data_IF_895497526003
#
_entry.id   IF_895497526003
#
_cell.length_a   1.000
_cell.length_b   1.000
_cell.length_c   1.000
_cell.angle_alpha   90.00
_cell.angle_beta   90.00
_cell.angle_gamma   90.00
#
_symmetry.space_group_name_H-M   'P 1'
#
loop_
_entity.id
_entity.type
_entity.pdbx_description
1 polymer ?
#
# COMPACT_ATOMS: atom_id res chain seq x y z
N UNK A 1 -26.41 8.78 -1.30
CA UNK A 1 -26.44 9.69 -1.92
C UNK A 1 -24.48 9.17 -2.16
N UNK A 2 -24.09 8.17 -2.02
CA UNK A 2 -22.77 7.45 -1.90
C UNK A 2 -22.37 6.96 -3.31
N UNK A 3 -23.18 6.30 -3.78
CA UNK A 3 -23.25 5.39 -5.17
C UNK A 3 -22.90 6.72 -5.81
N UNK A 4 -23.18 7.74 -6.64
CA UNK A 4 -23.30 8.78 -7.49
C UNK A 4 -21.88 8.97 -7.14
N UNK A 5 -21.38 9.38 -5.72
CA UNK A 5 -20.02 9.45 -5.62
C UNK A 5 -18.70 9.14 -6.33
N UNK A 6 -18.96 7.38 -6.56
CA UNK A 6 -18.07 6.84 -6.94
C UNK A 6 -18.33 6.17 -8.18
N UNK A 7 -19.35 6.76 -8.99
CA UNK A 7 -19.71 5.90 -10.41
C UNK A 7 -18.15 6.38 -11.16
N UNK A 8 -18.09 6.04 -12.19
CA UNK A 8 -17.01 5.52 -13.18
C UNK A 8 -15.65 5.62 -12.60
N UNK A 9 -15.51 5.30 -11.24
CA UNK A 9 -14.31 4.74 -10.34
C UNK A 9 -13.85 3.42 -11.14
N UNK A 10 -14.88 2.30 -11.20
CA UNK A 10 -14.82 1.44 -11.39
C UNK A 10 -14.24 0.90 -12.97
N UNK A 11 -14.61 2.06 -13.92
CA UNK A 11 -14.38 1.84 -15.15
C UNK A 11 -12.97 2.52 -15.48
N UNK A 12 -12.31 3.13 -14.65
CA UNK A 12 -11.14 3.91 -14.52
C UNK A 12 -10.31 3.14 -14.28
N UNK A 13 -10.34 2.41 -13.49
CA UNK A 13 -9.08 1.37 -13.30
C UNK A 13 -9.20 -0.15 -13.52
N UNK A 14 -8.18 -0.76 -13.45
CA UNK A 14 -8.12 -2.10 -14.02
C UNK A 14 -8.36 -2.59 -12.45
N UNK A 15 -7.73 -2.36 -11.48
CA UNK A 15 -7.81 -3.18 -10.04
C UNK A 15 -8.78 -3.28 -9.71
N UNK A 16 -9.33 -3.75 -8.63
CA UNK A 16 -10.60 -4.30 -7.81
C UNK A 16 -11.15 -3.36 -6.89
N UNK A 17 -11.87 -2.29 -7.07
CA UNK A 17 -12.94 -1.71 -6.10
C UNK A 17 -13.80 -2.24 -5.31
N UNK A 18 -13.78 -2.00 -3.86
CA UNK A 18 -14.31 -2.30 -2.65
C UNK A 18 -15.04 -0.97 -2.20
N UNK A 19 -16.53 -1.07 -2.06
CA UNK A 19 -16.90 -0.02 -1.27
C UNK A 19 -17.94 -0.62 -0.15
N UNK A 20 -18.64 0.25 0.15
CA UNK A 20 -19.34 -0.14 1.79
C UNK A 20 -20.36 -0.91 0.84
N UNK A 21 -20.82 -1.15 0.21
CA UNK A 21 -22.05 -2.56 -0.07
C UNK A 21 -21.47 -3.40 -0.51
N UNK A 22 -20.52 -3.71 -0.79
CA UNK A 22 -19.59 -4.72 -0.97
C UNK A 22 -19.47 -5.94 0.54
N UNK A 23 -20.00 -6.60 0.21
CA UNK A 23 -19.48 -8.18 1.26
C UNK A 23 -18.15 -8.23 1.93
N UNK A 24 -17.18 -7.82 1.27
CA UNK A 24 -16.00 -8.14 1.52
C UNK A 24 -15.35 -6.57 2.25
N UNK A 25 -16.09 -5.85 2.06
CA UNK A 25 -16.05 -4.02 2.85
C UNK A 25 -14.80 -4.02 3.93
N UNK A 26 -15.76 -4.87 5.06
CA UNK A 26 -15.23 -4.79 6.34
C UNK A 26 -13.40 -5.45 6.49
N UNK A 27 -13.51 -6.44 5.52
CA UNK A 27 -12.13 -7.42 5.46
C UNK A 27 -10.80 -6.26 4.77
N UNK A 28 -11.98 -5.79 3.78
CA UNK A 28 -10.65 -4.66 3.09
C UNK A 28 -10.44 -3.55 3.76
N UNK A 29 -11.38 -2.63 4.52
CA UNK A 29 -11.02 -1.74 5.12
C UNK A 29 -10.51 -1.75 6.76
N UNK A 30 -9.87 -2.83 7.14
CA UNK A 30 -9.13 -3.24 8.25
C UNK A 30 -7.52 -3.14 8.20
N UNK A 31 -7.47 -2.82 9.31
CA UNK A 31 -5.55 -1.85 9.10
C UNK A 31 -4.61 -3.09 10.19
N UNK A 32 -3.67 -2.90 10.16
CA UNK A 32 -2.18 -4.10 11.28
C UNK A 32 -3.17 -3.31 12.80
N UNK A 33 -3.63 -1.99 12.91
CA UNK A 33 -3.69 -1.72 14.52
C UNK A 33 -5.57 -1.94 14.32
N UNK A 34 -5.41 -3.03 14.81
CA UNK A 34 -6.98 -3.47 15.01
C UNK A 34 -8.22 -2.25 15.74
N UNK A 35 -8.00 -1.39 16.76
CA UNK A 35 -7.96 0.04 17.10
C UNK A 35 -8.27 1.23 16.08
N UNK A 36 -7.74 1.16 15.29
CA UNK A 36 -8.20 1.95 13.76
C UNK A 36 -9.64 1.73 13.54
N UNK A 37 -10.78 2.52 13.33
CA UNK A 37 -11.83 1.96 12.65
C UNK A 37 -12.54 2.96 11.91
N UNK A 38 -11.92 2.89 10.53
CA UNK A 38 -12.38 4.34 9.85
C UNK A 38 -13.05 3.56 8.65
N UNK A 39 -13.97 4.33 8.14
CA UNK A 39 -14.75 4.05 6.94
C UNK A 39 -14.64 4.84 5.66
N UNK A 40 -13.71 4.11 4.78
CA UNK A 40 -13.45 4.89 3.50
C UNK A 40 -14.73 4.42 2.76
N UNK A 41 -14.93 5.41 1.94
CA UNK A 41 -16.05 5.62 0.49
C UNK A 41 -15.36 4.40 -0.06
N UNK A 42 -14.23 4.37 -0.55
CA UNK A 42 -14.17 3.07 -1.05
C UNK A 42 -12.53 2.51 -1.08
N UNK A 43 -12.13 1.53 -0.78
CA UNK A 43 -10.62 0.89 -1.82
C UNK A 43 -10.58 0.67 -2.78
N UNK A 44 -9.45 1.37 -3.66
CA UNK A 44 -8.99 0.83 -4.82
C UNK A 44 -7.66 -0.23 -4.68
N UNK A 45 -7.89 -1.05 -5.06
CA UNK A 45 -6.63 -2.10 -5.04
C UNK A 45 -5.90 -2.10 -6.39
N UNK A 46 -4.58 -1.59 -6.64
CA UNK A 46 -4.37 -0.83 -7.83
C UNK A 46 -3.08 -1.99 -8.19
N UNK A 47 -3.31 -2.40 -9.43
CA UNK A 47 -2.26 -3.37 -10.34
C UNK A 47 -1.41 -2.59 -11.57
N UNK A 48 -1.04 -1.30 -11.36
CA UNK A 48 0.12 -0.45 -11.84
C UNK A 48 -0.34 1.14 -12.18
N UNK A 49 0.70 1.41 -12.31
CA UNK A 49 1.01 3.17 -12.34
C UNK A 49 -0.25 3.91 -12.55
N UNK A 50 -1.14 3.36 -14.12
CA UNK A 50 -2.07 4.22 -14.66
C UNK A 50 -3.63 3.51 -13.72
N UNK A 51 -3.67 3.11 -12.48
CA UNK A 51 -4.59 2.81 -11.73
C UNK A 51 -4.49 4.11 -10.34
N UNK A 52 -3.27 3.70 -9.71
CA UNK A 52 -2.48 5.00 -9.10
C UNK A 52 -3.56 6.53 -9.90
N UNK A 53 -2.43 6.72 -10.80
CA UNK A 53 -2.70 8.24 -11.59
C UNK A 53 -4.42 8.46 -11.64
N UNK A 54 -5.46 7.46 -12.56
CA UNK A 54 -6.61 7.35 -12.33
C UNK A 54 -7.35 7.81 -11.21
N UNK A 55 -6.89 6.79 -9.93
CA UNK A 55 -7.60 7.06 -8.93
C UNK A 55 -7.28 8.24 -8.04
N UNK A 56 -6.12 8.84 -8.18
CA UNK A 56 -5.51 10.26 -7.53
C UNK A 56 -6.68 11.19 -8.55
N UNK A 57 -6.85 11.28 -9.85
CA UNK A 57 -7.46 12.07 -10.63
C UNK A 57 -8.99 12.12 -10.28
N UNK A 58 -9.64 10.81 -9.84
CA UNK A 58 -10.80 11.17 -9.55
C UNK A 58 -10.85 11.31 -8.14
N UNK A 59 -10.20 10.94 -7.70
CA UNK A 59 -10.57 11.74 -6.14
C UNK A 59 -10.61 13.05 -6.06
N UNK A 60 -9.01 13.57 -6.58
CA UNK A 60 -9.27 15.51 -7.04
C UNK A 60 -10.49 16.01 -7.66
N UNK A 61 -10.76 15.53 -8.58
CA UNK A 61 -11.94 15.97 -9.25
C UNK A 61 -13.78 16.15 -8.45
N UNK A 62 -13.73 14.98 -7.67
CA UNK A 62 -14.56 14.17 -6.81
C UNK A 62 -14.39 15.81 -5.44
N UNK A 63 -13.13 15.89 -4.91
CA UNK A 63 -12.55 16.71 -3.82
C UNK A 63 -13.07 15.46 -2.64
N UNK A 64 -11.99 14.62 -2.99
CA UNK A 64 -12.09 13.00 -1.77
C UNK A 64 -10.90 13.34 -1.20
N UNK A 65 -10.72 13.26 -0.07
CA UNK A 65 -9.54 12.78 0.87
C UNK A 65 -9.36 11.62 0.33
N UNK A 66 -7.74 10.95 0.64
CA UNK A 66 -7.03 10.41 -0.30
C UNK A 66 -6.31 9.84 1.01
N UNK A 67 -6.07 8.10 1.14
CA UNK A 67 -4.98 7.50 2.02
C UNK A 67 -4.22 6.71 1.01
N UNK A 68 -2.92 6.12 1.18
CA UNK A 68 -2.51 5.36 0.19
C UNK A 68 -2.02 4.38 1.39
N UNK A 69 -2.43 3.10 0.74
CA UNK A 69 -1.82 2.19 1.77
C UNK A 69 -1.03 0.74 0.88
N UNK A 70 -0.29 0.20 1.71
CA UNK A 70 0.66 -0.70 1.85
C UNK A 70 0.42 -1.73 2.20
N UNK A 71 1.70 -1.79 3.38
CA UNK A 71 1.10 -3.19 4.60
C UNK A 71 0.18 -2.61 5.70
N UNK A 72 -0.59 -1.31 5.55
CA UNK A 72 -1.34 -0.65 7.24
C UNK A 72 -0.61 -0.48 8.29
N UNK A 73 0.46 -0.61 8.33
CA UNK A 73 1.31 -0.80 9.70
C UNK A 73 1.47 0.54 10.32
N UNK A 74 1.07 1.92 9.70
CA UNK A 74 0.88 3.05 10.48
C UNK A 74 0.27 3.16 11.66
N UNK A 75 0.63 3.57 13.04
CA UNK A 75 0.32 3.10 14.37
C UNK A 75 -1.45 4.58 14.19
N UNK A 76 -1.00 5.75 13.91
CA UNK A 76 -2.13 6.78 13.52
C UNK A 76 -2.90 6.49 12.84
N UNK A 77 -2.96 5.24 11.73
CA UNK A 77 -4.48 4.87 11.02
C UNK A 77 -4.20 6.06 9.56
N UNK A 78 -2.74 6.19 9.60
CA UNK A 78 -2.69 6.79 7.85
C UNK A 78 -3.17 6.26 6.82
N UNK A 79 -2.95 5.20 6.54
CA UNK A 79 -2.97 4.18 5.66
C UNK A 79 -4.60 4.14 5.27
N UNK A 80 -5.58 4.48 5.85
CA UNK A 80 -7.14 4.62 5.77
C UNK A 80 -7.49 6.69 6.28
N UNK A 81 -8.62 6.56 5.56
CA UNK A 81 -9.56 8.18 5.55
C UNK A 81 -11.09 7.47 5.36
N UNK A 82 -11.63 8.20 6.77
CA UNK A 82 -13.24 8.54 6.46
C UNK A 82 -13.97 9.15 5.39
N UNK A 83 -14.63 8.44 4.73
CA UNK A 83 -15.62 9.07 3.67
C UNK A 83 -14.67 9.16 2.03
N UNK A 84 -13.36 8.81 2.47
CA UNK A 84 -12.21 9.27 0.93
C UNK A 84 -12.52 7.73 0.65
N UNK A 85 -11.26 7.97 -0.24
CA UNK A 85 -10.28 7.01 -1.14
C UNK A 85 -9.39 6.75 -0.11
N UNK A 86 -9.31 4.92 -0.60
CA UNK A 86 -8.22 4.15 -0.15
C UNK A 86 -7.35 3.74 -1.40
N UNK A 87 -5.95 3.85 -1.66
CA UNK A 87 -5.53 3.11 -2.88
C UNK A 87 -4.54 2.59 -2.03
N UNK A 88 -4.83 1.08 -2.15
CA UNK A 88 -4.07 -0.20 -1.62
C UNK A 88 -3.51 -0.78 -2.83
N UNK A 89 -2.16 -0.37 -2.14
CA UNK A 89 -1.08 -1.08 -3.45
C UNK A 89 -0.36 -2.63 -3.33
N UNK A 90 -1.02 -3.49 -2.34
CA UNK A 90 -0.76 -4.71 -2.23
C UNK A 90 -0.46 -5.26 -3.16
N UNK A 91 -1.04 -4.56 -4.48
CA UNK A 91 -0.85 -5.89 -5.80
C UNK A 91 0.16 -5.51 -6.71
N UNK A 92 0.70 -4.35 -6.17
CA UNK A 92 1.56 -4.18 -6.90
C UNK A 92 3.36 -4.03 -5.94
N UNK A 93 3.53 -5.87 -5.79
CA UNK A 93 4.58 -6.00 -4.67
C UNK A 93 5.86 -7.40 -5.68
N UNK A 94 6.17 -6.15 -6.59
CA UNK A 94 6.79 -7.00 -7.61
C UNK A 94 7.95 -6.51 -6.88
N UNK A 95 8.87 -7.65 -6.56
CA UNK A 95 11.34 -7.62 -6.43
C UNK A 95 11.53 -7.90 -7.19
N UNK A 96 12.55 -7.35 -7.63
CA UNK A 96 13.54 -7.62 -9.33
C UNK A 96 15.07 -7.02 -7.85
N UNK A 97 15.69 -8.62 -8.02
CA UNK A 97 17.09 -8.00 -7.47
C UNK A 97 18.27 -8.15 -8.80
N UNK A 98 18.99 -7.40 -8.69
CA UNK A 98 20.43 -7.35 -9.75
C UNK A 98 21.23 -7.65 -8.87
N UNK A 99 21.94 -8.85 -8.81
CA UNK A 99 23.01 -8.99 -7.88
C UNK A 99 24.83 -8.42 -8.69
N UNK A 100 24.63 -8.26 -9.52
CA UNK A 100 25.88 -7.66 -10.65
C UNK A 100 25.70 -6.38 -10.30
N UNK A 101 24.94 -5.69 -10.00
CA UNK A 101 25.02 -4.10 -9.46
C UNK A 101 24.45 -4.10 -8.37
N UNK A 102 23.88 -5.36 -7.29
CA UNK A 102 23.92 -5.18 -6.21
C UNK A 102 23.07 -4.04 -5.60
N UNK A 103 21.42 -4.57 -6.44
CA UNK A 103 20.79 -3.25 -6.37
C UNK A 103 19.41 -4.22 -6.42
N UNK A 104 18.12 -4.14 -5.32
CA UNK A 104 17.06 -4.42 -5.77
C UNK A 104 15.94 -3.18 -5.89
N UNK A 105 15.13 -3.56 -6.99
CA UNK A 105 14.04 -2.60 -7.22
C UNK A 105 13.00 -3.15 -6.40
N UNK A 106 12.00 -2.77 -5.98
CA UNK A 106 10.93 -3.12 -5.39
C UNK A 106 9.74 -2.02 -5.12
N UNK A 107 8.49 -2.50 -5.61
CA UNK A 107 7.03 -1.70 -6.27
C UNK A 107 6.72 -1.38 -4.87
N UNK A 108 6.18 -0.20 -4.46
CA UNK A 108 5.57 0.25 -3.43
C UNK A 108 4.92 -0.40 -2.42
N UNK A 109 4.12 -1.74 -2.98
CA UNK A 109 2.80 -2.40 -2.07
C UNK A 109 3.98 -3.47 -1.88
N UNK A 110 5.29 -3.43 -2.25
CA UNK A 110 6.19 -4.96 -1.53
C UNK A 110 6.07 -5.09 0.01
N UNK A 111 5.98 -6.12 0.56
CA UNK A 111 6.06 -6.16 2.03
C UNK A 111 7.94 -6.68 2.38
N UNK A 112 8.19 -6.00 3.73
CA UNK A 112 9.58 -6.35 4.04
C UNK A 112 10.01 -7.91 3.43
N UNK A 113 9.02 -9.10 4.07
CA UNK A 113 9.54 -10.39 3.70
C UNK A 113 10.00 -10.98 2.32
N UNK A 114 8.90 -10.08 1.25
CA UNK A 114 8.98 -10.34 -0.02
C UNK A 114 10.90 -10.03 0.00
N UNK A 115 11.14 -8.50 0.20
CA UNK A 115 12.16 -8.22 -0.18
C UNK A 115 13.36 -9.24 0.36
N UNK A 116 13.48 -9.62 1.44
CA UNK A 116 14.29 -10.48 2.35
C UNK A 116 14.25 -11.13 2.02
N UNK A 117 13.42 -12.34 1.28
CA UNK A 117 13.57 -13.63 0.49
C UNK A 117 14.06 -13.65 -0.82
N UNK A 118 13.65 -12.39 -1.42
CA UNK A 118 14.21 -12.41 -2.58
C UNK A 118 15.55 -11.84 -2.16
N UNK A 119 16.06 -10.51 -2.20
CA UNK A 119 17.70 -10.93 -1.76
C UNK A 119 18.52 -11.95 -1.02
N UNK A 120 17.92 -12.35 0.00
CA UNK A 120 18.32 -13.92 0.48
C UNK A 120 18.62 -14.89 -0.46
N UNK A 121 18.42 -15.17 -1.32
CA UNK A 121 18.96 -16.12 -2.44
C UNK A 121 20.00 -15.70 -3.29
N UNK A 122 20.44 -14.31 -3.33
CA UNK A 122 21.80 -13.78 -3.36
C UNK A 122 22.65 -13.47 -2.56
N UNK A 123 22.23 -14.13 -1.11
CA UNK A 123 23.53 -13.68 0.19
C UNK A 123 23.55 -12.30 0.04
N UNK A 124 22.22 -11.47 0.17
CA UNK A 124 22.29 -10.03 0.72
C UNK A 124 21.12 -9.78 1.38
N UNK A 125 21.24 -8.84 2.41
CA UNK A 125 20.59 -8.38 3.28
C UNK A 125 19.92 -6.72 2.94
N UNK A 126 19.31 -6.25 2.94
CA UNK A 126 18.60 -4.89 3.16
C UNK A 126 18.75 -4.21 4.70
N UNK A 127 19.13 -3.04 4.50
CA UNK A 127 18.71 -2.64 6.51
C UNK A 127 17.50 -1.72 6.35
N UNK A 128 16.55 -2.42 6.85
CA UNK A 128 15.20 -1.87 6.60
C UNK A 128 14.67 -2.64 7.94
N UNK A 129 12.55 -2.27 8.47
CA UNK A 129 12.42 -2.40 9.30
C UNK A 129 12.50 -4.41 9.91
N UNK A 130 11.89 -4.38 10.91
CA UNK A 130 11.95 -5.65 11.68
C UNK A 130 10.72 -6.53 11.15
N UNK A 131 9.80 -6.42 10.81
CA UNK A 131 8.64 -7.18 11.37
C UNK A 131 8.07 -7.49 9.35
N UNK A 132 8.15 -8.19 8.96
CA UNK A 132 8.50 -9.05 7.43
C UNK A 132 7.16 -8.60 7.00
N UNK A 133 5.54 -8.02 7.64
CA UNK A 133 4.60 -7.73 7.04
C UNK A 133 4.72 -6.16 6.86
N UNK A 134 5.14 -5.65 7.59
CA UNK A 134 5.31 -3.79 6.94
C UNK A 134 5.56 -3.63 5.44
N UNK A 135 4.68 -3.10 5.16
CA UNK A 135 4.97 -2.33 3.32
C UNK A 135 6.09 -1.66 3.37
N UNK A 136 6.86 -1.61 2.09
CA UNK A 136 8.41 -1.01 1.74
C UNK A 136 8.18 0.39 2.04
N UNK A 137 6.58 0.65 1.08
CA UNK A 137 6.62 2.13 0.77
C UNK A 137 6.54 3.08 1.90
N UNK A 138 5.21 2.35 2.83
CA UNK A 138 5.36 3.08 3.89
C UNK A 138 6.28 3.29 5.06
N UNK A 139 7.31 2.27 4.73
CA UNK A 139 8.88 2.16 6.24
C UNK A 139 9.62 3.20 5.21
N UNK A 140 9.46 3.08 3.73
CA UNK A 140 10.66 3.88 3.36
C UNK A 140 10.51 5.60 3.16
N UNK A 141 8.87 5.92 2.91
CA UNK A 141 8.78 7.14 3.04
C UNK A 141 8.89 7.70 4.81
N UNK A 142 8.19 7.27 5.38
CA UNK A 142 7.62 7.37 6.81
C UNK A 142 9.02 7.08 7.58
N UNK A 143 10.02 6.36 7.65
CA UNK A 143 10.92 5.95 8.40
C UNK A 143 10.49 4.86 9.33
N UNK A 144 11.99 4.20 9.64
CA UNK A 144 11.89 3.15 10.77
C UNK A 144 13.45 2.72 11.58
N UNK A 145 13.73 1.71 11.97
CA UNK A 145 14.62 1.11 12.50
C UNK A 145 14.48 -0.45 12.47
N UNK A 146 15.69 -1.04 12.29
CA UNK A 146 15.94 -2.55 12.09
C UNK A 146 17.09 -2.59 12.42
N UNK A 147 17.47 -4.03 12.96
CA UNK A 147 18.82 -5.00 13.07
C UNK A 147 20.02 -4.23 12.51
N UNK A 148 19.64 -4.12 10.87
CA UNK A 148 20.91 -3.91 10.41
C UNK A 148 21.14 -2.05 10.81
N UNK A 149 20.11 -1.27 11.17
CA UNK A 149 20.51 0.69 10.60
C UNK A 149 21.42 0.66 11.21
N UNK A 150 22.47 0.33 12.34
CA UNK A 150 23.43 0.61 12.94
C UNK A 150 24.84 -0.26 12.20
N UNK A 151 24.64 -1.57 11.49
CA UNK A 151 25.77 -2.04 11.05
C UNK A 151 26.34 -1.20 9.53
N UNK A 152 26.05 -0.39 9.18
CA UNK A 152 25.89 0.05 7.93
C UNK A 152 26.70 1.66 7.51
N UNK A 153 27.36 1.85 8.64
CA UNK A 153 28.62 3.12 8.96
C UNK A 153 30.17 2.71 8.62
#
# INVERSE_FOLDING_TARGET
MAISALEGLTAAVKGRVVDRGDSGYDEARALYNGMIDKHPAAIVYCVGEADVSAAIGFARERGLRLAVRCGGHNGAGLASVDDGLVLDLSSMNEVTVDPSARMVRVQGGAKLGEVDRATYEHGFAVPAGIISTTGVGGLTLGGGVGHLSRGGA
#
